data_IF_507177479847
#
_entry.id   IF_507177479847
#
_cell.length_a   1.000
_cell.length_b   1.000
_cell.length_c   1.000
_cell.angle_alpha   90.00
_cell.angle_beta   90.00
_cell.angle_gamma   90.00
#
_symmetry.space_group_name_H-M   'P 1'
#
loop_
_entity.id
_entity.type
_entity.pdbx_description
1 polymer ?
#
# COMPACT_ATOMS: atom_id res chain seq x y z
N UNK A 1 -1.86 -8.14 13.89
CA UNK A 1 -1.14 -7.55 13.54
C UNK A 1 -0.37 -8.21 11.99
N UNK A 2 -0.29 -7.94 11.00
CA UNK A 2 -0.14 -8.12 9.46
C UNK A 2 1.06 -8.57 9.44
N UNK A 3 2.40 -9.82 9.00
CA UNK A 3 3.45 -10.35 9.34
C UNK A 3 4.33 -8.99 8.57
N UNK A 4 3.71 -8.42 7.48
CA UNK A 4 4.40 -7.86 6.21
C UNK A 4 3.63 -6.15 6.40
N UNK A 5 2.72 -5.93 6.85
CA UNK A 5 1.55 -5.17 6.34
C UNK A 5 0.80 -4.89 7.78
N UNK A 6 0.48 -3.74 7.82
CA UNK A 6 -0.59 -2.99 8.84
C UNK A 6 -1.55 -2.13 7.91
N UNK A 7 -2.98 -2.50 8.47
CA UNK A 7 -3.99 -2.14 7.99
C UNK A 7 -4.67 -0.96 8.90
N UNK A 8 -4.60 0.30 8.15
CA UNK A 8 -5.49 1.37 9.02
C UNK A 8 -6.98 0.98 8.53
N UNK A 9 -8.30 1.37 9.51
CA UNK A 9 -9.07 1.47 8.88
C UNK A 9 -9.58 2.87 8.72
N UNK A 10 -9.21 3.50 7.48
CA UNK A 10 -9.72 4.83 7.58
C UNK A 10 -11.40 5.21 6.98
N UNK A 11 -12.23 4.28 7.01
CA UNK A 11 -13.28 4.46 6.72
C UNK A 11 -13.96 2.91 6.75
N UNK A 12 -14.61 2.79 7.93
CA UNK A 12 -15.28 1.60 8.15
C UNK A 12 -16.48 1.03 7.20
N UNK A 13 -16.46 -0.45 7.00
CA UNK A 13 -17.09 -1.08 6.01
C UNK A 13 -18.76 -0.80 6.47
N UNK A 14 -19.70 -0.91 6.21
CA UNK A 14 -21.25 -1.28 6.24
C UNK A 14 -21.74 -2.79 6.06
N UNK A 15 -22.64 -3.14 6.25
CA UNK A 15 -23.33 -4.66 6.08
C UNK A 15 -23.60 -4.25 4.27
N UNK A 16 -23.52 -2.83 3.76
CA UNK A 16 -23.93 -2.66 2.46
C UNK A 16 -22.93 -2.00 1.57
N UNK A 17 -21.66 -1.73 1.72
CA UNK A 17 -20.78 -0.84 1.48
C UNK A 17 -19.67 -1.62 2.06
N UNK A 18 -18.50 -0.89 0.98
CA UNK A 18 -17.38 -1.25 1.27
C UNK A 18 -16.57 -0.25 2.59
N UNK A 19 -15.80 -0.55 2.73
CA UNK A 19 -14.76 0.74 3.47
C UNK A 19 -13.87 1.04 2.98
N UNK A 20 -12.82 1.44 3.60
CA UNK A 20 -11.64 1.97 2.48
C UNK A 20 -10.71 1.79 3.76
N UNK A 21 -9.49 1.21 3.38
CA UNK A 21 -8.33 0.91 4.37
C UNK A 21 -7.16 1.74 3.85
N UNK A 22 -5.92 1.49 4.46
CA UNK A 22 -4.52 2.16 4.14
C UNK A 22 -3.55 0.97 4.92
N UNK A 23 -3.22 0.77 3.65
CA UNK A 23 -1.81 -0.05 4.10
C UNK A 23 -0.46 0.44 4.70
N UNK A 24 0.37 0.28 5.80
CA UNK A 24 1.39 0.73 5.79
C UNK A 24 2.58 -0.37 5.76
N UNK A 25 3.19 -0.48 4.81
CA UNK A 25 4.23 -1.62 4.24
C UNK A 25 5.29 -1.34 5.24
N UNK A 26 5.57 -2.38 5.64
CA UNK A 26 6.77 -2.41 6.79
C UNK A 26 8.17 -3.45 5.62
N UNK A 27 8.92 -3.13 6.65
CA UNK A 27 10.88 -3.93 6.35
C UNK A 27 10.49 -5.30 6.60
N UNK A 28 9.92 -5.42 7.62
CA UNK A 28 9.37 -6.92 8.01
C UNK A 28 9.39 -7.72 7.29
N UNK A 29 9.74 -9.18 7.02
CA UNK A 29 9.48 -10.22 6.48
C UNK A 29 9.27 -11.15 7.11
N UNK A 30 8.43 -12.86 6.50
CA UNK A 30 8.07 -13.98 6.71
C UNK A 30 8.82 -14.65 5.94
N UNK A 31 9.12 -15.68 6.61
CA UNK A 31 10.01 -16.79 5.60
C UNK A 31 8.77 -17.94 6.41
N UNK A 32 8.62 -19.08 5.42
CA UNK A 32 7.38 -19.94 5.87
C UNK A 32 6.56 -19.14 7.03
N UNK A 33 6.04 -20.22 7.75
CA UNK A 33 4.67 -19.91 8.58
C UNK A 33 5.35 -18.86 10.16
N UNK A 34 6.69 -18.69 10.43
CA UNK A 34 7.08 -18.36 10.91
C UNK A 34 6.42 -16.95 11.83
N UNK A 35 5.76 -16.26 11.24
CA UNK A 35 5.46 -14.71 11.48
C UNK A 35 6.37 -13.71 11.08
N UNK A 36 6.98 -12.90 12.02
CA UNK A 36 7.24 -11.87 11.56
C UNK A 36 8.96 -12.59 11.87
N UNK A 37 10.16 -12.65 10.69
CA UNK A 37 11.23 -12.51 11.72
C UNK A 37 12.43 -11.47 12.56
N UNK A 38 13.05 -11.64 13.07
CA UNK A 38 13.49 -10.57 14.28
C UNK A 38 14.28 -9.55 13.45
N UNK A 39 14.66 -10.27 12.39
CA UNK A 39 15.81 -9.15 11.55
C UNK A 39 14.64 -8.60 10.74
N UNK A 40 15.21 -6.85 10.06
CA UNK A 40 14.50 -5.98 9.07
C UNK A 40 15.43 -5.77 7.98
N UNK A 41 14.54 -5.78 6.58
CA UNK A 41 15.11 -5.85 5.26
C UNK A 41 14.91 -4.69 5.27
N UNK A 42 15.61 -3.47 5.23
CA UNK A 42 15.64 -2.31 4.75
C UNK A 42 14.91 -1.67 3.30
N UNK A 43 14.39 -0.97 3.72
CA UNK A 43 13.48 -0.48 2.67
C UNK A 43 12.60 -1.45 1.62
N UNK A 44 12.47 -2.51 1.70
CA UNK A 44 11.69 -3.39 1.66
C UNK A 44 10.24 -2.97 1.31
N UNK A 45 9.47 -2.38 2.43
CA UNK A 45 8.44 -2.03 2.30
C UNK A 45 8.00 -0.81 1.75
N UNK A 46 8.85 0.23 1.51
CA UNK A 46 8.66 0.94 0.24
C UNK A 46 8.86 0.41 -1.14
N UNK A 47 10.10 -0.61 -1.18
CA UNK A 47 10.03 -0.67 -2.46
C UNK A 47 8.82 -1.88 -2.81
N UNK A 48 8.28 -3.06 -2.18
CA UNK A 48 7.19 -3.25 -2.56
C UNK A 48 5.81 -2.14 -2.54
N UNK A 49 5.90 -1.36 -1.74
CA UNK A 49 4.76 -0.44 -1.72
C UNK A 49 4.43 0.29 -3.30
N UNK A 50 5.85 0.70 -3.68
CA UNK A 50 5.96 1.19 -5.01
C UNK A 50 5.73 0.41 -6.03
N UNK A 51 6.47 -0.95 -6.35
CA UNK A 51 6.04 -1.70 -6.59
C UNK A 51 4.69 -2.43 -7.21
N UNK A 52 4.14 -2.73 -6.20
CA UNK A 52 2.69 -3.09 -6.00
C UNK A 52 1.77 -2.33 -6.30
N UNK A 53 1.91 -0.64 -6.48
CA UNK A 53 1.09 0.75 -7.15
C UNK A 53 1.26 0.66 -8.37
N UNK A 54 2.65 0.53 -9.03
CA UNK A 54 2.64 0.53 -10.35
C UNK A 54 2.04 -0.84 -11.20
N UNK A 55 2.43 -2.18 -10.42
CA UNK A 55 1.76 -3.11 -11.04
C UNK A 55 -0.10 -2.81 -11.08
N UNK A 56 -0.44 -2.09 -10.27
CA UNK A 56 -1.77 -1.88 -10.01
C UNK A 56 -2.47 -1.05 -11.05
N UNK A 57 -1.53 -0.07 -11.51
CA UNK A 57 -2.05 0.89 -12.29
C UNK A 57 -1.69 0.45 -13.51
N UNK A 58 -0.95 -0.48 -13.69
CA UNK A 58 -0.46 -1.09 -15.08
C UNK A 58 -1.84 -2.00 -15.30
N UNK A 59 -2.54 -2.70 -14.45
CA UNK A 59 -3.82 -3.52 -14.69
C UNK A 59 -4.75 -2.60 -15.16
N UNK A 60 -4.87 -1.80 -13.95
CA UNK A 60 -6.02 -0.92 -14.31
C UNK A 60 -6.15 0.24 -15.80
N UNK A 61 -4.72 0.25 -16.60
CA UNK A 61 -4.78 0.74 -17.49
C UNK A 61 -5.69 -0.27 -18.93
N UNK A 62 -5.03 -1.92 -18.26
CA UNK A 62 -5.60 -2.98 -19.12
C UNK A 62 -7.55 -2.71 -18.78
N UNK A 63 -7.95 -2.45 -18.01
CA UNK A 63 -9.68 -2.42 -17.85
C UNK A 63 -9.55 -3.41 -17.04
N UNK A 64 -8.43 -4.22 -16.08
CA UNK A 64 -8.43 -4.84 -14.94
C UNK A 64 -8.78 -4.09 -13.61
N UNK A 65 -10.24 -5.02 -13.09
CA UNK A 65 -10.73 -3.82 -12.00
C UNK A 65 -10.05 -3.99 -10.79
N UNK A 66 -9.12 -3.28 -10.13
CA UNK A 66 -8.64 -3.90 -8.93
C UNK A 66 -9.17 -2.97 -7.31
N UNK A 67 -8.27 -3.44 -6.24
CA UNK A 67 -8.95 -2.42 -4.87
C UNK A 67 -8.05 -1.76 -4.40
N UNK A 68 -6.91 -1.11 -5.28
CA UNK A 68 -6.09 -0.10 -5.36
C UNK A 68 -6.94 1.25 -5.57
N UNK A 69 -6.49 2.46 -4.98
CA UNK A 69 -6.94 3.75 -4.89
C UNK A 69 -5.88 4.40 -5.32
N UNK A 70 -4.25 4.07 -5.55
CA UNK A 70 -3.20 5.24 -5.03
C UNK A 70 -2.40 4.97 -4.07
N UNK A 71 -1.45 6.05 -4.01
CA UNK A 71 -0.17 6.28 -3.15
C UNK A 71 -0.95 7.28 -2.35
N UNK A 72 -0.07 7.47 -1.01
CA UNK A 72 -1.06 8.61 -0.22
C UNK A 72 0.39 9.08 0.38
N UNK A 73 0.68 10.80 -0.21
CA UNK A 73 1.85 11.52 0.34
C UNK A 73 1.58 11.93 1.08
N UNK A 74 2.73 12.67 1.77
CA UNK A 74 2.71 13.17 2.95
C UNK A 74 1.99 14.00 3.46
N UNK A 75 1.04 14.43 3.07
CA UNK A 75 -0.05 15.39 3.46
C UNK A 75 -1.17 14.27 3.40
N UNK A 76 -1.46 13.51 2.99
CA UNK A 76 -2.29 12.26 2.75
C UNK A 76 -3.38 13.04 1.95
N UNK A 77 -2.92 13.08 1.03
CA UNK A 77 -3.25 12.92 -0.60
C UNK A 77 -3.50 11.79 -1.34
N UNK A 78 -4.22 11.41 -2.07
CA UNK A 78 -4.12 10.21 -2.88
C UNK A 78 -3.48 10.82 -3.88
N UNK A 79 -2.43 10.07 -4.72
CA UNK A 79 -1.53 10.21 -5.85
C UNK A 79 -1.18 8.94 -7.10
N UNK A 80 -1.14 8.95 -8.11
CA UNK A 80 -0.87 8.28 -9.08
C UNK A 80 0.89 7.85 -8.95
N UNK A 81 1.49 6.43 -9.75
CA UNK A 81 2.90 6.61 -9.45
C UNK A 81 3.15 7.22 -9.92
N UNK A 82 2.65 7.94 -11.21
CA UNK A 82 3.54 8.77 -12.08
C UNK A 82 3.58 10.65 -11.94
N UNK A 83 2.69 10.78 -10.75
CA UNK A 83 3.00 11.83 -10.16
C UNK A 83 4.00 12.03 -8.78
N UNK A 84 4.51 10.51 -8.14
CA UNK A 84 5.22 10.39 -7.51
C UNK A 84 6.88 10.68 -8.14
N UNK A 85 6.91 10.31 -9.63
CA UNK A 85 8.29 10.46 -10.25
C UNK A 85 8.57 11.90 -10.60
N UNK A 86 7.24 12.88 -10.77
CA UNK A 86 7.32 14.67 -10.94
C UNK A 86 7.79 15.22 -9.58
N UNK A 87 7.37 14.17 -8.37
CA UNK A 87 7.36 14.87 -6.88
C UNK A 87 9.45 14.64 -5.72
N UNK A 88 9.69 13.54 -6.95
CA UNK A 88 10.62 13.08 -6.42
C UNK A 88 11.93 13.97 -5.75
N UNK A 89 11.84 15.19 -5.67
CA UNK A 89 12.64 16.32 -5.46
C UNK A 89 13.10 15.83 -4.02
N UNK A 90 11.81 14.92 -3.18
CA UNK A 90 12.25 15.22 -2.25
C UNK A 90 11.66 14.37 -0.74
N UNK A 91 12.76 13.58 -0.44
CA UNK A 91 12.11 12.35 0.63
C UNK A 91 11.05 12.26 1.43
N UNK A 92 10.69 11.18 1.75
CA UNK A 92 10.16 10.26 2.64
C UNK A 92 8.36 9.69 2.65
N UNK A 93 8.48 8.67 3.46
CA UNK A 93 6.86 7.65 4.03
C UNK A 93 5.58 7.78 3.11
N UNK A 94 5.33 6.44 2.21
CA UNK A 94 4.36 6.51 1.32
C UNK A 94 3.44 5.36 1.83
N UNK A 95 2.30 4.96 1.80
CA UNK A 95 1.65 4.25 2.12
C UNK A 95 0.23 3.79 1.05
N UNK A 96 0.20 2.69 0.77
CA UNK A 96 -1.04 2.33 -0.05
C UNK A 96 -2.22 2.18 -0.14
N UNK A 97 -3.67 2.74 -0.56
CA UNK A 97 -4.51 2.21 0.16
C UNK A 97 -5.16 0.98 -0.65
N UNK A 98 -5.55 0.26 -0.07
CA UNK A 98 -6.54 -0.78 -0.56
C UNK A 98 -8.23 -0.98 0.02
N UNK A 99 -9.00 -0.94 -0.75
CA UNK A 99 -10.39 -1.20 -0.38
C UNK A 99 -11.26 -2.71 -0.85
N UNK A 100 -10.71 -3.46 -0.38
CA UNK A 100 -11.85 -4.53 -0.18
C UNK A 100 -11.47 -5.70 1.44
N UNK A 101 -12.25 -5.44 2.49
CA UNK A 101 -11.98 -6.41 3.48
C UNK A 101 -13.62 -6.82 3.68
N UNK A 102 -13.49 -8.41 3.93
CA UNK A 102 -14.70 -9.41 3.38
C UNK A 102 -15.41 -8.71 5.06
#
# INVERSE_FOLDING_TARGET
MGSVKDLEVVKKPTKTRMGVGRFHFSDRYSVFDWGEMPDHIEGKGAALCLMGAYCFERLEEKGIRTHYRGLVDEKGKVISFDELETANSSNGRRTARKGRMA
#
